data_IF_434686578148
#
_entry.id   IF_434686578148
#
_cell.length_a   1.000
_cell.length_b   1.000
_cell.length_c   1.000
_cell.angle_alpha   90.00
_cell.angle_beta   90.00
_cell.angle_gamma   90.00
#
_symmetry.space_group_name_H-M   'P 1'
#
loop_
_entity.id
_entity.type
_entity.pdbx_description
1 polymer ?
#
# COMPACT_ATOMS: atom_id res chain seq x y z
N UNK A 1 13.01 9.88 12.10
CA UNK A 1 13.24 9.37 13.05
C UNK A 1 12.72 8.21 13.41
N UNK A 2 13.33 7.11 13.15
CA UNK A 2 12.69 5.48 13.62
C UNK A 2 13.80 5.54 14.67
N UNK A 3 13.28 6.06 16.02
CA UNK A 3 13.87 5.67 17.16
C UNK A 3 13.89 4.02 17.64
N UNK A 4 15.19 3.35 17.70
CA UNK A 4 15.02 2.90 18.59
C UNK A 4 14.97 0.90 17.92
N UNK A 5 15.91 0.95 16.73
CA UNK A 5 15.46 -0.80 16.06
C UNK A 5 17.04 -1.29 16.99
N UNK A 6 17.10 -2.35 17.56
CA UNK A 6 18.09 -3.32 17.66
C UNK A 6 18.64 -3.93 17.07
N UNK A 7 20.02 -3.53 15.93
CA UNK A 7 20.26 -4.65 15.11
C UNK A 7 20.71 -6.11 16.00
N UNK A 8 20.24 -7.13 14.70
CA UNK A 8 21.14 -8.40 15.50
C UNK A 8 21.76 -9.27 14.13
N UNK A 9 23.09 -9.66 14.30
CA UNK A 9 23.80 -10.19 13.40
C UNK A 9 23.32 -11.91 13.61
N UNK A 10 22.73 -12.51 12.21
CA UNK A 10 22.75 -13.76 12.63
C UNK A 10 23.62 -14.89 11.69
N UNK A 11 24.79 -15.46 12.18
CA UNK A 11 25.18 -16.60 11.30
C UNK A 11 25.32 -17.84 11.91
N UNK A 12 24.19 -18.14 10.88
CA UNK A 12 24.11 -19.80 10.77
C UNK A 12 25.08 -20.52 10.36
N UNK A 13 25.60 -22.00 10.68
CA UNK A 13 26.79 -22.44 10.62
C UNK A 13 25.90 -23.72 10.64
N UNK A 14 26.17 -24.56 9.38
CA UNK A 14 25.94 -25.96 8.70
C UNK A 14 26.98 -26.96 9.13
N UNK A 15 27.48 -27.90 9.73
CA UNK A 15 28.13 -28.74 9.87
C UNK A 15 27.99 -30.50 10.05
N UNK A 16 28.93 -31.14 10.08
CA UNK A 16 28.59 -32.24 9.99
C UNK A 16 27.87 -33.22 11.30
N UNK A 17 28.20 -32.37 12.39
CA UNK A 17 27.93 -32.21 13.52
C UNK A 17 26.40 -31.78 13.72
N UNK A 18 25.58 -31.46 12.99
CA UNK A 18 24.87 -30.31 12.92
C UNK A 18 24.19 -29.39 12.61
N UNK A 19 23.31 -28.42 12.35
CA UNK A 19 23.05 -26.94 12.07
C UNK A 19 23.15 -26.25 13.46
N UNK A 20 24.10 -25.16 13.42
CA UNK A 20 23.67 -24.27 14.45
C UNK A 20 23.30 -22.62 14.20
N UNK A 21 23.16 -21.85 15.12
CA UNK A 21 22.91 -20.51 14.55
C UNK A 21 23.57 -19.86 16.02
N UNK A 22 24.39 -18.76 15.63
CA UNK A 22 24.49 -17.99 16.38
C UNK A 22 24.14 -16.49 15.94
N UNK A 23 23.63 -15.70 17.49
CA UNK A 23 23.47 -14.81 17.14
C UNK A 23 24.12 -13.53 17.97
N UNK A 24 24.23 -12.59 17.45
CA UNK A 24 25.10 -11.62 18.35
C UNK A 24 24.03 -9.99 17.83
N UNK A 25 23.99 -9.38 18.98
CA UNK A 25 23.75 -8.09 19.52
C UNK A 25 24.63 -6.93 18.70
N UNK A 26 24.07 -5.59 18.56
CA UNK A 26 24.85 -4.05 18.44
C UNK A 26 26.26 -4.13 19.02
N UNK A 27 26.46 -4.31 20.17
CA UNK A 27 27.44 -4.71 20.80
C UNK A 27 28.68 -5.79 20.72
N UNK A 28 27.94 -7.16 19.72
CA UNK A 28 28.77 -7.99 19.34
C UNK A 28 28.57 -9.17 20.98
N UNK A 29 28.05 -8.76 21.56
CA UNK A 29 27.50 -9.84 22.39
C UNK A 29 26.38 -10.85 22.03
N UNK A 30 27.15 -12.19 22.19
CA UNK A 30 26.92 -13.73 21.99
C UNK A 30 25.25 -13.67 22.66
N UNK A 31 24.50 -13.95 22.16
CA UNK A 31 23.27 -14.13 22.03
C UNK A 31 22.94 -15.92 21.95
N UNK A 32 22.90 -17.00 22.78
CA UNK A 32 22.48 -18.07 22.48
C UNK A 32 21.17 -18.33 22.44
N UNK A 33 21.09 -19.36 21.22
CA UNK A 33 20.15 -19.90 20.17
C UNK A 33 20.30 -21.27 20.76
N UNK A 34 18.97 -22.05 21.68
CA UNK A 34 19.47 -23.29 20.87
C UNK A 34 18.11 -24.09 20.15
N UNK A 35 18.57 -25.39 20.04
CA UNK A 35 17.71 -26.22 19.38
C UNK A 35 16.28 -26.84 20.31
N UNK A 36 15.17 -25.95 19.95
CA UNK A 36 14.30 -26.84 20.65
C UNK A 36 13.43 -28.26 19.86
N UNK A 37 13.37 -29.35 20.73
CA UNK A 37 12.98 -29.88 19.93
C UNK A 37 11.86 -30.77 19.63
N UNK A 38 10.90 -29.73 20.57
CA UNK A 38 9.56 -30.26 20.32
C UNK A 38 9.22 -29.15 19.13
N UNK A 39 9.50 -27.99 18.80
CA UNK A 39 9.04 -27.48 18.08
C UNK A 39 9.72 -27.49 16.59
N UNK A 40 11.04 -27.91 16.66
CA UNK A 40 12.04 -28.12 15.42
C UNK A 40 12.43 -27.19 14.68
N UNK A 41 12.72 -26.19 15.61
CA UNK A 41 13.66 -24.93 15.05
C UNK A 41 14.50 -23.92 16.34
N UNK A 42 15.65 -23.20 16.00
CA UNK A 42 15.73 -22.24 16.94
C UNK A 42 15.52 -21.27 17.52
N UNK A 43 15.80 -21.18 19.08
CA UNK A 43 15.24 -20.16 19.91
C UNK A 43 16.15 -19.59 20.34
N UNK A 44 16.03 -17.80 20.33
CA UNK A 44 16.69 -17.14 20.75
C UNK A 44 16.46 -17.02 22.46
N UNK A 45 17.63 -16.54 23.12
CA UNK A 45 17.27 -16.52 24.48
C UNK A 45 17.40 -14.76 24.66
N UNK A 46 16.67 -14.36 24.11
CA UNK A 46 16.47 -12.73 24.02
C UNK A 46 15.17 -12.55 24.13
N UNK A 47 14.33 -11.85 25.06
CA UNK A 47 12.85 -11.54 25.21
C UNK A 47 12.12 -10.49 23.68
N UNK A 48 13.33 -9.99 23.03
CA UNK A 48 12.91 -9.44 21.69
C UNK A 48 12.94 -10.27 20.94
N UNK A 49 13.59 -11.46 21.06
CA UNK A 49 13.51 -12.16 19.99
C UNK A 49 12.77 -13.35 20.24
N UNK A 50 12.18 -13.71 21.36
CA UNK A 50 11.11 -14.77 21.85
C UNK A 50 10.02 -15.58 20.94
N UNK A 51 9.43 -14.54 20.43
CA UNK A 51 8.43 -14.52 19.50
C UNK A 51 8.91 -15.20 17.81
N UNK A 52 10.32 -15.50 17.53
CA UNK A 52 10.83 -15.38 16.24
C UNK A 52 11.29 -16.88 16.45
N UNK A 53 10.85 -17.70 15.87
CA UNK A 53 11.48 -19.21 15.53
C UNK A 53 12.54 -18.83 14.02
N UNK A 54 13.55 -20.02 14.54
CA UNK A 54 14.51 -20.11 13.10
C UNK A 54 14.80 -21.06 12.56
N UNK A 55 15.10 -21.17 11.58
CA UNK A 55 15.52 -22.51 11.35
C UNK A 55 16.88 -22.61 10.12
N UNK A 56 17.65 -23.45 9.87
CA UNK A 56 18.93 -23.33 9.19
C UNK A 56 19.23 -24.68 8.46
N UNK A 57 19.45 -24.57 6.89
CA UNK A 57 19.99 -25.53 6.67
C UNK A 57 20.30 -25.09 5.26
N UNK A 58 21.45 -26.26 4.59
CA UNK A 58 22.38 -26.61 3.31
C UNK A 58 21.56 -27.17 2.54
N UNK A 59 21.14 -26.45 1.06
CA UNK A 59 20.70 -27.78 0.09
C UNK A 59 21.54 -26.86 -1.03
N UNK A 60 21.98 -28.28 -1.51
CA UNK A 60 22.81 -27.99 -2.88
C UNK A 60 23.50 -26.45 -3.10
N UNK A 61 24.61 -26.97 -1.97
CA UNK A 61 26.27 -25.54 -1.98
C UNK A 61 25.50 -24.72 -1.38
N UNK A 62 24.01 -24.04 -1.09
CA UNK A 62 23.53 -22.74 -0.73
C UNK A 62 22.98 -23.03 0.50
N UNK A 63 22.91 -21.79 1.39
CA UNK A 63 23.00 -21.73 2.91
C UNK A 63 21.47 -20.95 2.85
N UNK A 64 20.83 -21.77 3.89
CA UNK A 64 18.83 -21.02 4.15
C UNK A 64 18.84 -20.50 5.83
N UNK A 65 18.40 -19.43 5.47
CA UNK A 65 17.94 -19.42 7.18
C UNK A 65 16.27 -18.72 6.91
N UNK A 66 15.72 -20.05 7.57
CA UNK A 66 14.14 -19.46 7.52
C UNK A 66 14.06 -18.61 9.14
N UNK A 67 13.24 -17.52 9.11
CA UNK A 67 12.55 -17.05 10.16
C UNK A 67 11.34 -16.75 10.28
N UNK A 68 10.65 -17.79 11.10
CA UNK A 68 9.26 -17.83 11.18
C UNK A 68 8.39 -16.81 12.19
N UNK A 69 7.68 -15.66 12.03
CA UNK A 69 6.68 -14.98 13.20
C UNK A 69 5.22 -14.76 12.75
N UNK A 70 4.70 -15.89 13.55
CA UNK A 70 2.89 -16.26 13.58
C UNK A 70 2.84 -16.99 12.47
N UNK A 71 2.07 -16.87 11.14
CA UNK A 71 2.16 -17.54 10.20
C UNK A 71 2.68 -17.51 9.12
N UNK A 72 3.78 -16.56 9.17
CA UNK A 72 4.47 -15.81 8.12
C UNK A 72 5.75 -16.48 8.09
N UNK A 73 6.12 -17.12 7.25
CA UNK A 73 7.96 -18.05 7.11
C UNK A 73 8.68 -16.98 6.11
N UNK A 74 9.51 -16.24 6.67
CA UNK A 74 10.73 -15.10 6.05
C UNK A 74 11.84 -16.43 5.14
N UNK A 75 11.96 -16.67 4.52
CA UNK A 75 13.35 -17.22 3.50
C UNK A 75 14.53 -16.13 3.21
N UNK A 76 15.36 -16.52 3.22
CA UNK A 76 16.65 -15.72 3.12
C UNK A 76 17.57 -17.14 2.69
N UNK A 77 17.94 -16.69 1.54
CA UNK A 77 19.48 -17.65 0.99
C UNK A 77 20.21 -16.91 0.88
N UNK A 78 21.87 -17.58 1.02
CA UNK A 78 22.99 -17.37 0.73
C UNK A 78 23.55 -18.21 -0.23
N UNK A 79 23.90 -17.80 -1.60
CA UNK A 79 24.18 -18.91 -2.59
C UNK A 79 26.44 -18.92 -2.33
N UNK A 80 26.38 -20.34 -2.16
CA UNK A 80 27.94 -20.10 -2.15
C UNK A 80 29.05 -19.34 -2.82
N UNK A 81 29.59 -18.85 -2.11
CA UNK A 81 30.56 -17.67 -2.09
C UNK A 81 29.99 -16.03 -1.97
N UNK A 82 29.24 -15.79 -1.78
CA UNK A 82 28.02 -14.90 -1.92
C UNK A 82 28.48 -14.42 -0.08
N UNK A 83 28.58 -12.61 0.04
CA UNK A 83 28.75 -12.38 1.14
C UNK A 83 27.68 -11.60 1.93
N UNK A 84 26.90 -11.74 0.83
CA UNK A 84 25.42 -11.71 1.74
C UNK A 84 24.48 -12.76 1.57
N UNK A 85 23.28 -12.79 2.53
CA UNK A 85 21.86 -13.16 2.50
C UNK A 85 21.09 -12.32 1.69
N UNK A 86 20.06 -12.91 0.59
CA UNK A 86 18.97 -12.33 0.06
C UNK A 86 18.01 -12.68 -0.02
N UNK A 87 16.67 -12.31 0.50
CA UNK A 87 15.13 -11.99 0.93
C UNK A 87 14.81 -13.14 -0.63
N UNK A 88 13.63 -14.26 -0.35
CA UNK A 88 12.94 -14.95 -1.26
C UNK A 88 11.45 -14.41 -0.50
N UNK A 89 10.89 -13.58 -1.45
CA UNK A 89 9.48 -12.85 -1.82
C UNK A 89 8.43 -14.35 -2.08
N UNK A 90 7.72 -14.18 -1.64
CA UNK A 90 6.08 -15.39 -2.11
C UNK A 90 6.44 -15.26 -3.79
N UNK A 91 6.94 -15.00 -4.40
CA UNK A 91 6.71 -15.22 -5.88
C UNK A 91 8.86 -16.57 -6.01
N UNK A 92 8.86 -16.41 -5.13
CA UNK A 92 9.91 -17.41 -5.19
C UNK A 92 11.49 -17.07 -5.79
N UNK A 93 11.47 -15.31 -5.62
CA UNK A 93 12.62 -14.70 -6.35
C UNK A 93 13.36 -14.10 -5.41
N UNK A 94 14.37 -13.74 -5.49
CA UNK A 94 15.63 -13.17 -4.52
C UNK A 94 14.94 -11.41 -5.00
N UNK A 95 14.84 -10.63 -3.35
CA UNK A 95 14.51 -9.43 -3.65
C UNK A 95 15.23 -8.65 -2.11
N UNK A 96 15.04 -7.37 -1.93
CA UNK A 96 15.35 -6.48 -1.10
C UNK A 96 14.53 -6.18 -0.18
N UNK A 97 14.53 -6.22 1.68
CA UNK A 97 13.74 -6.08 1.97
C UNK A 97 13.66 -3.90 1.93
N UNK A 98 12.63 -3.46 1.55
CA UNK A 98 12.90 -2.18 2.08
C UNK A 98 11.92 -1.46 2.68
N UNK A 99 12.17 -0.91 3.42
CA UNK A 99 11.19 0.34 5.09
C UNK A 99 10.76 1.87 4.07
N UNK A 100 9.63 1.54 3.72
CA UNK A 100 9.23 2.78 3.35
C UNK A 100 8.74 3.77 4.24
N UNK A 101 8.54 5.09 3.46
CA UNK A 101 8.33 6.72 3.91
C UNK A 101 6.87 6.01 4.44
N UNK A 102 5.86 7.15 5.58
CA UNK A 102 4.65 6.79 5.60
C UNK A 102 4.41 7.80 6.58
N UNK A 103 3.27 8.53 5.86
CA UNK A 103 2.34 9.85 6.92
C UNK A 103 1.09 9.02 7.64
N UNK A 104 0.97 7.69 7.57
CA UNK A 104 -0.18 7.14 8.47
C UNK A 104 0.50 5.94 9.07
N UNK A 105 1.47 6.42 10.39
CA UNK A 105 2.69 5.33 10.63
C UNK A 105 1.84 4.31 11.88
N UNK A 106 1.36 3.34 11.89
CA UNK A 106 0.43 2.88 13.11
C UNK A 106 -1.47 2.30 12.74
N UNK A 107 -0.97 2.84 11.26
CA UNK A 107 -2.87 3.05 11.05
C UNK A 107 -2.73 2.15 9.98
N UNK A 108 -2.04 1.31 9.32
CA UNK A 108 -1.77 0.63 8.15
C UNK A 108 -3.09 -0.55 7.84
N UNK A 109 -3.80 -0.58 8.96
CA UNK A 109 -4.83 -1.72 8.96
C UNK A 109 -6.80 -0.62 8.74
N UNK A 110 -6.37 0.46 8.76
CA UNK A 110 -7.51 1.31 8.36
C UNK A 110 -8.03 1.22 6.81
N UNK A 111 -9.36 1.09 6.93
CA UNK A 111 -10.21 0.66 5.77
C UNK A 111 -9.91 -0.32 5.02
N UNK A 112 -9.71 -1.44 5.54
CA UNK A 112 -9.63 -2.51 5.02
C UNK A 112 -7.93 -2.94 4.36
N UNK A 113 -6.82 -2.07 5.15
CA UNK A 113 -5.38 -2.22 4.52
C UNK A 113 -5.32 -0.78 3.57
N UNK A 114 -6.34 0.24 3.38
CA UNK A 114 -5.81 1.46 2.51
C UNK A 114 -4.96 2.41 3.06
N UNK A 115 -5.48 2.32 4.41
CA UNK A 115 -4.08 2.78 5.29
C UNK A 115 -3.15 2.89 5.22
N UNK A 116 -2.24 1.38 4.87
CA UNK A 116 -0.89 1.39 4.62
C UNK A 116 -0.98 1.87 3.18
N UNK A 117 -1.46 1.70 1.90
CA UNK A 117 -1.74 2.06 0.38
C UNK A 117 -1.35 3.54 1.05
N UNK A 118 -2.40 4.30 1.26
CA UNK A 118 -2.46 5.54 1.18
C UNK A 118 -1.14 6.30 2.39
N UNK A 119 -0.83 5.93 3.26
CA UNK A 119 0.10 5.89 3.72
C UNK A 119 1.49 5.81 2.91
N UNK A 120 2.09 5.25 2.52
CA UNK A 120 2.71 5.21 1.59
C UNK A 120 2.82 6.13 0.05
N UNK A 121 1.60 6.19 -0.32
CA UNK A 121 1.08 6.68 -1.57
C UNK A 121 1.21 8.10 -1.40
N UNK A 122 0.89 9.11 -0.33
CA UNK A 122 0.98 9.98 -0.27
C UNK A 122 2.46 10.83 -0.01
N UNK A 123 3.43 10.23 0.86
CA UNK A 123 4.83 10.56 0.22
C UNK A 123 5.18 10.69 -1.54
N UNK A 124 5.21 9.97 -2.11
CA UNK A 124 4.70 9.77 -3.55
C UNK A 124 4.94 11.35 -4.37
N UNK A 125 3.66 11.97 -3.86
CA UNK A 125 2.89 13.43 -4.53
C UNK A 125 3.88 13.99 -4.20
N UNK A 126 5.15 14.56 -3.59
CA UNK A 126 6.31 15.24 -3.50
C UNK A 126 6.70 15.24 -4.80
N UNK A 127 6.49 14.29 -5.78
CA UNK A 127 7.76 14.25 -6.95
C UNK A 127 6.77 14.37 -8.19
N UNK A 128 5.37 14.27 -7.70
CA UNK A 128 4.35 14.02 -8.90
C UNK A 128 3.70 15.71 -8.79
N UNK A 129 4.16 16.90 -8.42
CA UNK A 129 2.76 18.13 -8.05
C UNK A 129 2.34 18.46 -9.39
N UNK A 130 3.60 18.48 -10.54
CA UNK A 130 2.72 19.49 -11.55
C UNK A 130 2.37 18.20 -12.67
N UNK A 131 3.26 17.09 -13.14
CA UNK A 131 3.00 16.32 -14.20
C UNK A 131 2.69 15.21 -14.25
N UNK A 132 2.81 15.01 -12.65
CA UNK A 132 2.39 13.20 -12.78
C UNK A 132 3.30 12.33 -12.71
N UNK A 133 2.90 10.76 -12.35
CA UNK A 133 3.90 10.01 -12.46
C UNK A 133 3.66 9.11 -14.27
N UNK A 134 2.49 9.94 -14.70
CA UNK A 134 1.82 8.87 -15.70
C UNK A 134 0.67 8.25 -15.74
N UNK A 135 -0.49 7.69 -16.86
CA UNK A 135 -1.29 6.63 -17.08
C UNK A 135 -0.31 5.71 -16.56
N UNK A 136 -1.31 4.82 -15.34
CA UNK A 136 -1.19 3.64 -15.38
C UNK A 136 0.02 2.85 -14.53
N UNK A 137 0.81 4.25 -14.15
CA UNK A 137 2.18 3.60 -13.80
C UNK A 137 2.16 3.50 -12.26
N UNK A 138 0.95 3.58 -11.16
CA UNK A 138 0.98 3.18 -10.17
C UNK A 138 1.69 2.12 -9.14
N UNK A 139 1.54 0.56 -10.26
CA UNK A 139 2.53 -0.47 -9.82
C UNK A 139 3.82 -0.26 -9.66
N UNK A 140 3.95 0.81 -10.64
CA UNK A 140 5.94 0.98 -10.61
C UNK A 140 6.17 2.16 -9.20
N UNK A 141 5.76 3.35 -8.78
CA UNK A 141 6.00 4.18 -8.20
C UNK A 141 5.94 3.61 -6.72
N UNK A 142 4.58 2.96 -6.69
CA UNK A 142 4.17 2.23 -5.35
C UNK A 142 6.07 1.78 -5.01
N UNK A 143 5.63 1.57 -3.16
CA UNK A 143 6.84 1.16 -3.20
C UNK A 143 6.67 -0.76 -2.69
N UNK A 144 7.34 -1.82 -3.25
CA UNK A 144 7.00 -2.80 -3.45
C UNK A 144 7.64 -4.21 -2.28
N UNK A 145 8.75 -3.11 -2.16
CA UNK A 145 9.84 -3.72 -1.31
C UNK A 145 9.14 -3.58 0.07
N UNK A 146 8.18 -3.51 0.92
CA UNK A 146 8.25 -2.60 1.93
C UNK A 146 7.32 -4.33 2.76
N UNK A 147 7.96 -5.14 2.49
CA UNK A 147 7.32 -6.51 3.03
C UNK A 147 7.11 -6.74 4.38
N UNK A 148 7.98 -5.72 5.49
CA UNK A 148 7.34 -6.24 6.63
C UNK A 148 6.22 -5.40 7.22
N UNK A 149 6.12 -4.20 5.93
CA UNK A 149 4.90 -3.53 6.51
C UNK A 149 3.23 -3.99 6.11
N UNK A 150 3.77 -4.68 4.77
CA UNK A 150 2.84 -5.58 3.96
C UNK A 150 2.01 -6.21 4.74
N UNK A 151 3.45 -7.41 5.79
CA UNK A 151 3.29 -8.44 6.69
C UNK A 151 2.27 -7.77 8.22
N UNK A 152 2.92 -6.90 8.65
CA UNK A 152 1.94 -6.15 9.47
C UNK A 152 0.74 -5.79 9.07
N UNK A 153 0.56 -5.22 8.10
CA UNK A 153 -1.01 -4.89 7.54
C UNK A 153 -1.83 -6.38 7.61
N UNK A 154 -1.34 -7.10 6.76
CA UNK A 154 -1.64 -8.70 6.96
C UNK A 154 -1.12 -9.60 6.07
N UNK A 155 -1.13 -10.69 6.05
CA UNK A 155 -1.12 -12.32 5.16
C UNK A 155 -1.29 -11.63 3.87
N UNK A 156 -2.59 -11.36 3.74
CA UNK A 156 -3.58 -11.56 2.35
C UNK A 156 -2.46 -9.97 1.51
N UNK A 157 -1.88 -9.02 1.86
CA UNK A 157 -1.25 -7.86 1.79
C UNK A 157 0.23 -8.42 0.98
N UNK A 158 0.89 -9.24 1.59
CA UNK A 158 2.12 -9.42 1.35
C UNK A 158 1.89 -10.54 -0.19
N UNK A 159 0.82 -11.22 -0.31
CA UNK A 159 0.33 -11.82 -1.10
C UNK A 159 0.11 -10.90 -2.48
N UNK A 160 -0.35 -9.90 -2.22
CA UNK A 160 -0.90 -8.91 -3.19
C UNK A 160 0.29 -8.22 -3.82
N UNK A 161 0.22 -7.50 -4.58
CA UNK A 161 0.82 -6.04 -5.68
C UNK A 161 -0.15 -5.37 -5.76
N UNK A 162 0.06 -4.24 -4.77
CA UNK A 162 -0.63 -3.30 -4.97
C UNK A 162 -0.32 -2.12 -6.11
N UNK A 163 -1.31 -2.51 -6.89
CA UNK A 163 -1.46 -1.83 -8.19
C UNK A 163 -1.95 -0.53 -8.48
N UNK A 164 -3.11 -0.01 -7.25
CA UNK A 164 -4.11 0.81 -7.27
C UNK A 164 -3.83 1.62 -5.91
N UNK A 165 -4.17 2.67 -5.79
CA UNK A 165 -4.57 3.90 -4.92
C UNK A 165 -5.70 3.42 -4.22
N UNK A 166 -6.34 2.73 -4.77
CA UNK A 166 -8.40 2.64 -3.87
C UNK A 166 -8.75 4.38 -3.66
N UNK A 167 -8.52 5.20 -4.47
CA UNK A 167 -8.70 6.43 -4.04
C UNK A 167 -8.73 7.03 -5.51
N UNK A 168 -10.39 7.78 -6.50
CA UNK A 168 -10.18 8.46 -7.05
C UNK A 168 -8.96 9.37 -7.49
N UNK A 169 -9.35 10.37 -5.95
CA UNK A 169 -8.70 11.90 -5.92
C UNK A 169 -7.15 11.37 -5.66
N UNK A 170 -6.31 10.22 -5.06
CA UNK A 170 -4.95 9.96 -4.93
C UNK A 170 -4.33 9.43 -6.02
N UNK A 171 -5.33 8.42 -6.61
CA UNK A 171 -4.74 8.06 -7.86
C UNK A 171 -4.85 9.30 -8.96
N UNK A 172 -5.79 10.17 -9.03
CA UNK A 172 -5.39 10.94 -10.44
C UNK A 172 -4.12 11.96 -9.75
N UNK A 173 -3.67 12.37 -8.10
CA UNK A 173 -2.92 13.13 -7.85
C UNK A 173 -1.74 12.67 -8.12
N UNK A 174 -1.75 11.10 -7.93
CA UNK A 174 -0.60 10.33 -8.29
C UNK A 174 -0.10 10.32 -9.86
N UNK A 175 -0.74 10.06 -10.64
CA UNK A 175 -0.94 9.78 -12.03
C UNK A 175 -0.89 10.75 -12.77
N UNK A 176 -1.71 11.90 -13.00
CA UNK A 176 -1.60 13.06 -13.17
C UNK A 176 -1.37 14.27 -12.98
N UNK A 177 -0.68 14.03 -11.48
CA UNK A 177 -0.39 15.63 -10.89
C UNK A 177 -1.08 16.09 -9.58
N UNK A 178 -0.71 16.35 -8.94
CA UNK A 178 -1.98 17.47 -7.95
C UNK A 178 -2.80 18.52 -8.72
N UNK A 179 -1.68 19.10 -9.73
CA UNK A 179 -2.22 20.62 -10.63
C UNK A 179 -3.74 19.77 -11.33
N UNK A 180 -3.66 18.57 -11.87
CA UNK A 180 -4.38 17.68 -12.28
C UNK A 180 -6.33 17.47 -11.61
N UNK A 181 -5.55 17.19 -10.23
CA UNK A 181 -6.56 17.00 -9.58
C UNK A 181 -7.10 18.08 -8.95
N UNK A 182 -6.88 19.05 -8.81
CA UNK A 182 -7.15 20.49 -8.02
C UNK A 182 -8.30 21.43 -9.56
N UNK A 183 -7.73 20.81 -10.96
CA UNK A 183 -8.48 21.57 -12.14
C UNK A 183 -9.70 20.40 -12.06
N UNK A 184 -9.74 18.99 -11.46
CA UNK A 184 -10.90 18.60 -11.18
C UNK A 184 -12.09 19.04 -10.12
N UNK A 185 -11.20 19.05 -8.99
CA UNK A 185 -12.08 19.35 -8.21
C UNK A 185 -12.75 20.34 -8.33
N UNK A 186 -12.22 21.43 -9.13
CA UNK A 186 -12.64 23.04 -9.00
C UNK A 186 -13.93 22.99 -10.08
N UNK A 187 -13.45 21.86 -11.23
CA UNK A 187 -14.70 21.54 -11.93
C UNK A 187 -15.75 20.70 -11.37
N UNK A 188 -15.81 19.78 -10.96
CA UNK A 188 -16.98 19.41 -9.97
C UNK A 188 -16.91 20.36 -9.03
N UNK A 189 -16.35 21.37 -8.32
CA UNK A 189 -17.17 22.11 -7.68
C UNK A 189 -17.98 23.41 -8.39
N UNK A 190 -17.54 23.71 -9.28
CA UNK A 190 -18.38 24.90 -9.66
C UNK A 190 -20.09 24.02 -10.52
N UNK A 191 -19.50 22.80 -10.69
CA UNK A 191 -20.71 21.91 -11.16
C UNK A 191 -21.87 22.12 -10.07
N UNK A 192 -21.80 21.46 -8.85
CA UNK A 192 -22.20 20.77 -7.43
C UNK A 192 -22.47 22.57 -7.35
N UNK A 193 -21.80 23.77 -6.73
CA UNK A 193 -22.85 24.95 -7.01
C UNK A 193 -23.26 26.18 -8.13
N UNK A 194 -23.45 25.51 -8.98
CA UNK A 194 -24.13 25.73 -10.05
C UNK A 194 -26.01 24.88 -9.98
N UNK A 195 -25.84 24.04 -9.56
CA UNK A 195 -26.82 23.11 -9.64
C UNK A 195 -27.65 23.13 -8.14
N UNK A 196 -27.28 23.72 -7.11
CA UNK A 196 -27.49 24.26 -6.05
C UNK A 196 -28.06 25.46 -6.46
N UNK A 197 -27.23 26.12 -6.58
CA UNK A 197 -28.12 27.57 -7.51
C UNK A 197 -29.57 27.69 -7.90
N UNK A 198 -29.06 26.65 -9.45
CA UNK A 198 -30.50 26.41 -10.19
C UNK A 198 -31.72 25.76 -9.43
N UNK A 199 -31.43 24.68 -8.43
CA UNK A 199 -32.54 24.18 -7.84
C UNK A 199 -33.20 25.02 -6.73
N UNK A 200 -32.58 25.98 -6.52
CA UNK A 200 -33.35 27.16 -5.53
C UNK A 200 -33.95 28.24 -6.44
N UNK A 201 -33.52 28.27 -7.53
CA UNK A 201 -34.49 29.12 -8.37
C UNK A 201 -35.45 28.14 -9.23
N UNK A 202 -35.85 26.86 -9.18
CA UNK A 202 -36.13 25.95 -10.18
C UNK A 202 -37.33 25.29 -8.90
N UNK A 203 -38.08 25.14 -8.00
CA UNK A 203 -38.48 24.96 -7.20
C UNK A 203 -39.73 24.40 -7.16
N UNK A 204 -40.78 25.29 -8.30
CA UNK A 204 -41.67 24.39 -8.77
C UNK A 204 -41.82 23.95 -10.38
N UNK A 205 -40.63 24.12 -10.85
CA UNK A 205 -40.73 23.28 -11.90
C UNK A 205 -40.78 21.73 -12.04
N UNK A 206 -41.09 21.54 -13.03
CA UNK A 206 -41.06 19.70 -14.11
C UNK A 206 -39.99 18.75 -13.76
N UNK A 207 -38.60 20.17 -14.38
CA UNK A 207 -37.11 19.94 -13.65
C UNK A 207 -36.43 19.54 -12.93
N UNK A 208 -37.30 19.83 -11.71
CA UNK A 208 -36.86 19.77 -10.52
C UNK A 208 -35.98 18.55 -10.15
N UNK A 209 -37.01 17.48 -10.19
CA UNK A 209 -36.53 16.54 -9.63
C UNK A 209 -35.50 16.00 -10.25
N UNK A 210 -35.22 16.22 -12.02
CA UNK A 210 -34.39 15.63 -12.71
C UNK A 210 -33.32 16.42 -12.07
N UNK A 211 -32.74 17.74 -12.07
CA UNK A 211 -31.71 18.41 -11.63
C UNK A 211 -31.58 17.88 -10.13
N UNK A 212 -32.28 17.38 -9.32
CA UNK A 212 -31.72 17.23 -8.08
C UNK A 212 -31.32 15.77 -7.98
N UNK A 213 -31.71 14.98 -8.76
CA UNK A 213 -31.43 13.39 -8.52
C UNK A 213 -29.73 13.58 -9.16
N UNK A 214 -29.25 14.28 -11.08
CA UNK A 214 -28.41 14.59 -11.32
C UNK A 214 -27.41 14.93 -10.16
N UNK A 215 -27.45 16.14 -9.48
CA UNK A 215 -26.72 16.41 -8.70
C UNK A 215 -26.75 15.06 -7.41
N UNK A 216 -27.24 14.78 -7.05
CA UNK A 216 -27.49 13.51 -5.74
C UNK A 216 -26.05 12.73 -6.47
N UNK A 217 -26.48 11.82 -7.66
CA UNK A 217 -25.66 10.97 -8.41
C UNK A 217 -24.38 11.21 -8.47
N UNK A 218 -24.18 12.51 -9.25
CA UNK A 218 -22.65 13.00 -8.88
C UNK A 218 -21.70 13.21 -7.86
N UNK A 219 -22.88 13.80 -6.53
CA UNK A 219 -22.06 14.04 -5.32
C UNK A 219 -21.62 12.37 -4.63
N UNK A 220 -23.13 12.05 -4.97
CA UNK A 220 -22.34 10.62 -4.16
C UNK A 220 -21.59 9.26 -5.24
N UNK A 221 -21.06 9.66 -6.60
CA UNK A 221 -20.10 8.74 -7.17
C UNK A 221 -18.85 9.60 -6.62
N UNK A 222 -18.78 11.16 -6.51
CA UNK A 222 -17.37 11.65 -5.46
C UNK A 222 -17.35 11.42 -4.63
N UNK A 223 -18.03 11.16 -3.52
CA UNK A 223 -17.98 10.90 -2.21
C UNK A 223 -17.44 9.25 -2.27
N UNK A 224 -17.80 8.47 -3.07
CA UNK A 224 -17.78 7.00 -3.01
C UNK A 224 -15.97 7.02 -3.34
N UNK A 225 -15.29 8.11 -4.55
CA UNK A 225 -14.62 8.06 -5.25
C UNK A 225 -13.22 8.15 -3.81
N UNK A 226 -13.45 8.75 -2.84
CA UNK A 226 -12.70 8.86 -1.42
C UNK A 226 -12.08 7.32 -1.52
N UNK A 227 -12.52 6.30 -1.53
CA UNK A 227 -12.49 4.93 -0.91
C UNK A 227 -12.30 4.00 -1.97
N UNK A 228 -12.43 4.53 -3.03
CA UNK A 228 -13.22 3.62 -4.42
C UNK A 228 -12.28 4.28 -5.74
N UNK A 229 -11.85 3.52 -6.60
CA UNK A 229 -11.00 4.28 -7.89
C UNK A 229 -12.19 4.15 -9.24
N UNK A 230 -12.03 5.18 -9.87
CA UNK A 230 -12.65 4.90 -10.92
C UNK A 230 -12.82 3.62 -11.71
N UNK A 231 -14.22 3.00 -12.14
CA UNK A 231 -14.46 1.61 -12.77
C UNK A 231 -14.62 2.12 -14.07
N UNK A 232 -14.52 1.24 -15.41
CA UNK A 232 -14.81 1.26 -16.30
C UNK A 232 -16.52 1.44 -16.59
N UNK A 233 -17.06 0.73 -16.20
CA UNK A 233 -18.51 0.39 -16.19
C UNK A 233 -19.34 1.59 -15.37
N UNK A 234 -19.28 2.27 -14.96
CA UNK A 234 -19.67 3.24 -14.06
C UNK A 234 -19.09 5.05 -14.16
N UNK A 235 -17.99 4.66 -14.93
CA UNK A 235 -17.23 6.04 -15.27
C UNK A 235 -18.02 6.78 -16.43
N UNK A 236 -18.59 5.74 -17.10
CA UNK A 236 -19.63 6.79 -18.61
C UNK A 236 -20.30 7.55 -18.25
N UNK A 237 -21.37 6.78 -17.36
CA UNK A 237 -22.70 6.94 -16.86
C UNK A 237 -22.06 8.38 -15.72
N UNK A 238 -21.15 8.33 -14.72
CA UNK A 238 -21.03 9.61 -14.51
C UNK A 238 -20.40 10.30 -15.16
N UNK A 239 -19.82 10.71 -15.68
CA UNK A 239 -19.26 11.77 -17.15
C UNK A 239 -20.84 12.24 -17.72
N UNK A 240 -21.48 11.35 -18.10
CA UNK A 240 -22.68 11.10 -19.33
C UNK A 240 -23.70 11.67 -18.49
N UNK A 241 -24.05 11.62 -17.12
CA UNK A 241 -25.14 12.60 -16.34
C UNK A 241 -24.52 13.48 -15.67
N UNK A 242 -22.85 14.03 -15.45
CA UNK A 242 -22.42 15.41 -14.91
C UNK A 242 -22.98 16.32 -16.51
N UNK A 243 -22.25 15.57 -18.03
CA UNK A 243 -22.65 16.48 -18.93
C UNK A 243 -24.11 17.00 -19.56
N UNK A 244 -25.19 16.01 -18.78
CA UNK A 244 -26.63 16.54 -18.86
C UNK A 244 -26.68 17.36 -18.32
N UNK A 245 -26.14 17.30 -16.53
CA UNK A 245 -27.01 18.48 -15.78
C UNK A 245 -25.85 19.70 -16.32
N UNK A 246 -24.56 19.60 -16.65
CA UNK A 246 -24.07 20.42 -17.47
C UNK A 246 -25.23 21.46 -18.62
N UNK A 247 -25.62 20.99 -19.37
CA UNK A 247 -26.17 20.94 -20.19
C UNK A 247 -27.53 21.81 -19.97
N UNK A 248 -28.76 21.51 -19.55
CA UNK A 248 -29.46 22.13 -18.52
C UNK A 248 -29.08 23.15 -18.12
N UNK A 249 -28.26 23.64 -17.85
CA UNK A 249 -28.39 25.12 -16.75
C UNK A 249 -27.78 25.96 -18.16
N UNK A 250 -27.34 25.43 -19.40
CA UNK A 250 -26.91 26.41 -20.43
C UNK A 250 -28.19 26.77 -21.21
N UNK A 251 -29.01 26.27 -21.04
CA UNK A 251 -30.48 26.09 -21.92
C UNK A 251 -31.21 27.19 -20.85
N UNK A 252 -31.13 27.05 -19.84
CA UNK A 252 -31.80 28.48 -19.29
C UNK A 252 -31.27 29.65 -18.81
N UNK A 253 -29.80 30.01 -19.15
CA UNK A 253 -29.15 31.00 -19.27
C UNK A 253 -29.63 31.57 -20.99
N UNK A 254 -30.30 30.98 -21.63
CA UNK A 254 -30.60 31.83 -22.81
C UNK A 254 -32.19 31.71 -23.02
N UNK A 255 -32.69 31.41 -21.76
CA UNK A 255 -34.09 32.66 -21.56
C UNK A 255 -34.02 33.43 -20.76
#
# INVERSE_FOLDING_TARGET
MVQGGHFYEFCPVSSDEGDSLTIYDEDRNRIPAYWDMDQQCFVAQDDALKELKFDSYMDSGTQNLLMQYQDITWEFVKANGSPQFVYINFYKRGDEIRTADSVLKGYEKLFTGRGYIWGRAIPLLKEHILVGSGPDTFVEEFPQQDYVMKANTGRWMLEQIPSKAHSLYLQSALQTGILSLLCLLIFWGSYAVSSVRSLKQKKDSSFFAVDAVILLSVTAFLFMGLMNDSNLAVSPLFWGMLGLGCAMKKTDFSR
#
